data_IF_916787199902
#
_entry.id   IF_916787199902
#
_cell.length_a   1.000
_cell.length_b   1.000
_cell.length_c   1.000
_cell.angle_alpha   90.00
_cell.angle_beta   90.00
_cell.angle_gamma   90.00
#
_symmetry.space_group_name_H-M   'P 1'
#
loop_
_entity.id
_entity.type
_entity.pdbx_description
1 polymer ?
#
# COMPACT_ATOMS: atom_id res chain seq x y z
N UNK A 1 7.24 -14.43 -10.86
CA UNK A 1 7.02 -15.71 -10.50
C UNK A 1 8.46 -16.06 -9.50
N UNK A 2 9.48 -15.06 -9.81
CA UNK A 2 10.99 -15.22 -9.30
C UNK A 2 10.54 -14.79 -7.84
N UNK A 3 9.75 -13.97 -7.32
CA UNK A 3 9.65 -13.11 -6.13
C UNK A 3 8.38 -14.07 -5.12
N UNK A 4 7.79 -14.16 -5.66
CA UNK A 4 6.50 -14.71 -4.66
C UNK A 4 5.77 -15.88 -5.19
N UNK A 5 6.67 -17.13 -5.66
CA UNK A 5 6.51 -18.13 -6.54
C UNK A 5 5.03 -17.61 -7.25
N UNK A 6 4.16 -18.71 -7.24
CA UNK A 6 2.73 -18.81 -7.83
C UNK A 6 1.85 -17.89 -7.22
N UNK A 7 1.92 -17.07 -6.28
CA UNK A 7 1.24 -16.02 -5.90
C UNK A 7 -0.07 -15.19 -6.26
N UNK A 8 -1.01 -14.67 -5.70
CA UNK A 8 -2.66 -14.26 -6.18
C UNK A 8 -1.61 -13.07 -6.51
N UNK A 9 -0.60 -12.69 -6.96
CA UNK A 9 -0.49 -11.25 -7.56
C UNK A 9 0.05 -11.83 -9.17
N UNK A 10 0.52 -13.04 -9.64
CA UNK A 10 1.25 -13.15 -10.79
C UNK A 10 -0.13 -14.66 -11.26
N UNK A 11 -0.61 -15.65 -10.46
CA UNK A 11 -0.99 -16.57 -11.14
C UNK A 11 -2.79 -15.88 -11.83
N UNK A 12 -3.17 -16.66 -12.96
CA UNK A 12 -3.73 -16.29 -13.73
C UNK A 12 -4.81 -17.52 -13.42
N UNK A 13 -5.80 -17.35 -15.00
CA UNK A 13 -7.14 -18.12 -14.98
C UNK A 13 -7.75 -18.97 -13.35
N UNK A 14 -7.61 -20.37 -13.46
CA UNK A 14 -8.61 -20.82 -12.31
C UNK A 14 -7.66 -20.88 -11.01
N UNK A 15 -6.09 -20.70 -11.30
CA UNK A 15 -5.43 -20.77 -10.06
C UNK A 15 -5.17 -19.49 -9.68
N UNK A 16 -5.58 -18.14 -10.53
CA UNK A 16 -5.87 -17.16 -9.43
C UNK A 16 -6.89 -16.89 -8.84
N UNK A 17 -8.17 -17.74 -9.82
CA UNK A 17 -9.93 -17.54 -8.95
C UNK A 17 -9.80 -18.62 -7.52
N UNK A 18 -8.71 -19.53 -7.45
CA UNK A 18 -8.58 -20.37 -6.31
C UNK A 18 -8.54 -19.68 -5.01
N UNK A 19 -6.91 -18.81 -5.94
CA UNK A 19 -5.76 -18.08 -4.45
C UNK A 19 -6.96 -16.92 -3.88
N UNK A 20 -7.63 -16.13 -4.87
CA UNK A 20 -8.23 -15.43 -4.18
C UNK A 20 -9.50 -15.54 -3.50
N UNK A 21 -9.93 -16.65 -3.89
CA UNK A 21 -11.30 -17.21 -3.03
C UNK A 21 -10.80 -17.80 -1.31
N UNK A 22 -8.89 -18.39 -1.16
CA UNK A 22 -8.66 -18.60 -0.44
C UNK A 22 -8.21 -17.64 0.61
N UNK A 23 -7.96 -16.57 0.21
CA UNK A 23 -7.32 -15.09 0.64
C UNK A 23 -8.78 -14.21 1.36
N UNK A 24 -9.76 -14.35 0.72
CA UNK A 24 -10.61 -13.49 0.86
C UNK A 24 -11.32 -13.35 2.40
N UNK A 25 -11.91 -14.31 2.66
CA UNK A 25 -12.14 -14.26 4.10
C UNK A 25 -10.90 -13.66 5.12
N UNK A 26 -9.67 -13.32 4.85
CA UNK A 26 -8.98 -12.70 6.01
C UNK A 26 -9.36 -11.66 5.94
N UNK A 27 -9.67 -10.82 4.70
CA UNK A 27 -10.49 -8.96 4.42
C UNK A 27 -11.67 -9.13 5.26
N UNK A 28 -12.65 -10.42 5.59
CA UNK A 28 -13.78 -10.16 5.78
C UNK A 28 -13.95 -9.01 6.95
N UNK A 29 -15.44 -8.20 6.66
CA UNK A 29 -15.64 -7.35 7.47
C UNK A 29 -15.64 -7.70 8.83
N UNK A 30 -15.88 -8.55 9.55
CA UNK A 30 -16.26 -9.22 10.66
C UNK A 30 -14.57 -9.18 11.26
N UNK A 31 -13.53 -9.68 10.50
CA UNK A 31 -12.27 -9.15 11.33
C UNK A 31 -11.71 -8.11 11.08
N UNK A 32 -11.83 -6.61 10.79
CA UNK A 32 -11.73 -5.57 10.77
C UNK A 32 -11.70 -4.87 12.39
N UNK A 33 -12.33 -5.28 13.16
CA UNK A 33 -12.22 -4.40 14.44
C UNK A 33 -11.10 -5.12 15.40
N UNK A 34 -11.04 -6.68 14.95
CA UNK A 34 -8.89 -6.67 15.73
C UNK A 34 -8.14 -6.01 14.86
N UNK A 35 -8.05 -5.66 13.39
CA UNK A 35 -7.04 -5.10 12.36
C UNK A 35 -6.82 -3.79 12.93
N UNK A 36 -8.24 -3.08 13.15
CA UNK A 36 -8.16 -1.47 13.73
C UNK A 36 -7.43 -1.18 15.09
N UNK A 37 -7.95 -2.46 16.04
CA UNK A 37 -7.26 -2.32 17.06
C UNK A 37 -5.47 -2.33 16.83
N UNK A 38 -5.00 -3.26 16.22
CA UNK A 38 -3.34 -3.06 15.78
C UNK A 38 -3.24 -1.93 15.11
N UNK A 39 -3.87 -1.55 14.30
CA UNK A 39 -3.44 0.01 13.66
C UNK A 39 -3.52 0.79 14.63
N UNK A 40 -4.53 1.07 15.71
CA UNK A 40 -4.24 2.09 16.77
C UNK A 40 -3.14 1.71 17.69
N UNK A 41 -2.93 0.64 18.16
CA UNK A 41 -2.14 0.86 18.69
C UNK A 41 -0.62 1.07 18.45
N UNK A 42 0.14 0.45 17.08
CA UNK A 42 0.61 0.94 15.82
C UNK A 42 1.25 2.64 15.98
N UNK A 43 0.00 2.89 15.70
CA UNK A 43 -0.26 4.64 15.74
C UNK A 43 0.63 5.14 16.79
N UNK A 44 -0.29 4.80 18.13
CA UNK A 44 -0.15 4.79 19.30
C UNK A 44 1.15 5.14 19.89
N UNK A 45 2.22 3.73 19.25
CA UNK A 45 3.37 3.29 19.67
C UNK A 45 4.54 4.43 18.66
N UNK A 46 3.75 4.77 17.18
CA UNK A 46 5.15 5.85 16.46
C UNK A 46 4.90 6.84 17.21
N UNK A 47 3.59 7.50 17.81
CA UNK A 47 3.67 8.96 18.56
C UNK A 47 4.27 8.96 18.93
N UNK A 48 4.53 7.73 20.06
CA UNK A 48 5.58 7.88 21.21
C UNK A 48 6.94 7.96 20.66
N UNK A 49 7.28 6.84 19.81
CA UNK A 49 8.70 6.86 18.92
C UNK A 49 9.16 7.86 18.83
N UNK A 50 8.12 8.76 17.70
CA UNK A 50 8.52 10.24 17.38
C UNK A 50 8.91 11.43 18.03
N UNK A 51 7.49 11.54 19.15
CA UNK A 51 7.57 12.66 20.23
C UNK A 51 8.89 12.91 21.19
N UNK A 52 9.60 11.60 21.06
CA UNK A 52 11.32 10.87 22.16
C UNK A 52 12.19 11.56 21.18
N UNK A 53 11.78 12.31 19.46
CA UNK A 53 13.20 12.46 18.99
C UNK A 53 12.58 14.11 18.88
N UNK A 54 11.68 14.78 19.26
CA UNK A 54 11.72 16.54 19.45
C UNK A 54 12.52 16.60 20.00
N UNK A 55 13.67 18.17 19.22
CA UNK A 55 14.41 18.95 19.52
C UNK A 55 13.85 19.75 20.91
N UNK A 56 14.66 20.85 21.03
CA UNK A 56 14.25 21.92 22.14
C UNK A 56 13.71 23.11 21.43
N UNK A 57 13.18 22.80 20.20
CA UNK A 57 11.87 23.69 20.33
C UNK A 57 10.44 23.19 19.75
N UNK A 58 10.91 21.28 20.13
CA UNK A 58 9.63 20.89 19.96
C UNK A 58 9.39 20.07 18.31
N UNK A 59 10.03 20.50 17.74
CA UNK A 59 10.25 19.97 16.42
C UNK A 59 11.10 18.58 15.90
N UNK A 60 10.26 17.87 14.71
CA UNK A 60 10.60 16.58 14.55
C UNK A 60 11.12 16.47 13.08
N UNK A 61 12.13 16.74 12.94
CA UNK A 61 12.69 16.64 11.59
C UNK A 61 13.76 15.30 10.95
N UNK A 62 12.51 14.62 10.32
CA UNK A 62 12.64 14.15 9.27
C UNK A 62 12.46 13.34 8.15
N UNK A 63 13.12 12.48 7.17
CA UNK A 63 12.24 11.84 5.81
C UNK A 63 10.66 11.01 6.12
N UNK A 64 9.83 11.92 6.22
CA UNK A 64 8.17 11.45 6.45
C UNK A 64 7.70 10.16 5.21
N UNK A 65 8.55 9.89 4.39
CA UNK A 65 8.24 8.55 3.30
C UNK A 65 8.86 7.60 3.86
N UNK A 66 10.41 7.86 4.46
CA UNK A 66 11.02 6.38 5.33
C UNK A 66 9.93 6.11 6.41
N UNK A 67 9.62 7.04 7.16
CA UNK A 67 8.69 6.76 8.65
C UNK A 67 7.32 6.27 7.96
N UNK A 68 6.65 6.65 7.31
CA UNK A 68 5.55 6.09 6.51
C UNK A 68 5.48 4.68 6.03
N UNK A 69 6.95 4.26 5.31
CA UNK A 69 7.11 2.97 5.16
C UNK A 69 7.56 2.05 6.25
N UNK A 70 7.66 2.43 7.41
CA UNK A 70 8.28 1.69 8.85
C UNK A 70 6.94 1.42 9.50
N UNK A 71 6.12 2.54 9.35
CA UNK A 71 4.44 2.72 9.91
C UNK A 71 3.85 1.29 9.46
N UNK A 72 3.73 1.42 8.00
CA UNK A 72 3.08 0.42 6.90
C UNK A 72 3.80 -0.96 7.23
N UNK A 73 4.63 -0.94 7.38
CA UNK A 73 5.31 -2.20 7.80
C UNK A 73 5.39 -3.47 9.22
N UNK A 74 5.32 -1.88 9.94
CA UNK A 74 5.16 -2.72 11.36
C UNK A 74 3.62 -3.24 11.05
N UNK A 75 3.08 -2.11 10.76
CA UNK A 75 1.24 -3.10 10.57
C UNK A 75 1.01 -4.16 9.47
N UNK A 76 2.07 -4.32 9.06
CA UNK A 76 1.54 -5.56 7.42
C UNK A 76 2.44 -6.71 8.59
N UNK A 77 3.15 -6.71 9.30
CA UNK A 77 4.36 -7.85 10.36
C UNK A 77 2.96 -8.18 11.21
N UNK A 78 2.39 -7.46 11.95
CA UNK A 78 1.53 -7.57 13.02
C UNK A 78 0.30 -8.26 12.80
N UNK A 79 -0.03 -7.58 11.46
CA UNK A 79 -1.53 -7.73 11.34
C UNK A 79 -1.47 -9.35 10.48
N UNK A 80 -0.54 -9.48 9.77
CA UNK A 80 0.08 -10.95 8.83
C UNK A 80 0.12 -11.87 10.07
N UNK A 81 1.38 -11.50 10.72
CA UNK A 81 1.78 -12.46 11.83
C UNK A 81 1.82 -12.65 13.32
N UNK A 82 0.99 -11.17 13.90
CA UNK A 82 0.57 -11.52 14.96
C UNK A 82 1.16 -10.82 16.09
N UNK A 83 2.18 -9.88 15.33
CA UNK A 83 2.89 -9.12 16.89
C UNK A 83 4.24 -9.92 16.79
N UNK A 84 5.74 -9.32 17.03
CA UNK A 84 6.65 -10.11 17.50
C UNK A 84 7.84 -9.73 17.03
N UNK A 85 7.99 -8.58 16.00
CA UNK A 85 8.96 -7.72 15.46
C UNK A 85 9.71 -6.74 15.52
N UNK A 86 9.64 -6.65 16.81
CA UNK A 86 11.03 -5.60 17.47
C UNK A 86 12.03 -5.90 17.15
N UNK A 87 12.58 -6.71 16.60
CA UNK A 87 13.92 -6.74 16.65
C UNK A 87 14.30 -7.23 15.15
N UNK A 88 15.07 -6.48 14.29
CA UNK A 88 15.09 -7.09 12.77
C UNK A 88 13.82 -6.08 11.44
N UNK A 89 13.13 -5.20 11.83
CA UNK A 89 12.27 -4.61 11.13
C UNK A 89 12.84 -3.70 10.01
N UNK A 90 14.32 -3.07 10.54
CA UNK A 90 15.16 -2.54 9.82
C UNK A 90 15.90 -3.07 8.50
N UNK A 91 16.17 -4.39 9.09
CA UNK A 91 16.88 -5.39 7.80
C UNK A 91 15.90 -5.91 6.87
N UNK A 92 14.44 -6.14 7.07
CA UNK A 92 13.57 -6.72 6.57
C UNK A 92 12.88 -5.37 5.61
N UNK A 93 12.61 -4.25 6.26
CA UNK A 93 12.68 -2.88 4.86
C UNK A 93 13.61 -2.34 4.48
N UNK A 94 15.04 -2.46 4.82
CA UNK A 94 15.92 -2.68 3.75
C UNK A 94 16.17 -3.63 2.49
N UNK A 95 16.03 -4.98 3.02
CA UNK A 95 15.45 -5.83 1.46
C UNK A 95 14.47 -5.38 0.68
N UNK A 96 13.47 -5.03 1.34
CA UNK A 96 11.71 -4.74 0.35
C UNK A 96 12.04 -3.81 -0.11
N UNK A 97 13.27 -2.58 0.27
CA UNK A 97 13.81 -1.40 -0.52
C UNK A 97 14.55 -1.67 -1.54
N UNK A 98 15.38 -3.14 -1.68
CA UNK A 98 16.49 -3.23 -2.84
C UNK A 98 15.43 -4.07 -3.57
N UNK A 99 14.43 -4.88 -3.23
CA UNK A 99 13.85 -5.66 -3.95
C UNK A 99 12.64 -4.88 -4.77
N UNK A 100 11.95 -4.03 -4.40
CA UNK A 100 10.89 -2.80 -4.88
C UNK A 100 11.86 -2.22 -5.98
N UNK A 101 13.39 -1.60 -5.77
CA UNK A 101 13.75 -0.79 -6.52
C UNK A 101 14.24 -1.95 -7.91
N UNK A 102 14.53 -3.35 -7.57
CA UNK A 102 15.39 -4.23 -8.65
C UNK A 102 13.87 -4.63 -9.20
N UNK A 103 12.53 -5.24 -8.45
CA UNK A 103 11.56 -5.01 -9.65
C UNK A 103 10.99 -4.10 -10.61
N UNK A 104 11.45 -2.71 -9.85
CA UNK A 104 11.01 -1.58 -11.17
C UNK A 104 11.89 -1.48 -12.28
N UNK A 105 12.99 -1.99 -12.13
CA UNK A 105 14.36 -1.82 -13.23
C UNK A 105 14.04 -3.29 -14.17
N UNK A 106 13.73 -4.43 -13.77
CA UNK A 106 13.30 -5.70 -14.09
C UNK A 106 11.73 -5.54 -15.64
N UNK A 107 11.01 -4.64 -14.53
CA UNK A 107 9.54 -4.53 -15.26
C UNK A 107 9.79 -3.66 -16.34
N UNK A 108 10.67 -2.17 -16.27
CA UNK A 108 11.07 -1.39 -17.22
C UNK A 108 11.70 -1.90 -18.12
N UNK A 109 12.53 -2.86 -18.01
CA UNK A 109 13.70 -3.12 -19.06
C UNK A 109 12.83 -4.41 -20.27
N UNK A 110 13.35 -3.86 -21.29
CA UNK A 110 12.92 -4.77 -22.49
C UNK A 110 13.42 -6.34 -22.39
N UNK A 111 15.12 -6.13 -22.08
CA UNK A 111 15.54 -7.75 -21.60
C UNK A 111 15.48 -8.10 -20.25
N UNK A 112 15.09 -9.01 -19.56
CA UNK A 112 15.61 -9.58 -17.99
C UNK A 112 16.96 -10.24 -18.19
N UNK A 113 18.07 -10.43 -17.82
CA UNK A 113 18.77 -11.23 -17.98
C UNK A 113 18.50 -12.59 -16.27
N UNK A 114 19.10 -13.53 -17.11
CA UNK A 114 19.10 -14.54 -15.82
C UNK A 114 19.71 -14.12 -14.23
N UNK A 115 19.55 -14.37 -13.23
CA UNK A 115 20.00 -14.00 -11.91
C UNK A 115 21.19 -14.68 -11.81
N UNK A 116 21.59 -15.70 -12.18
CA UNK A 116 22.67 -16.53 -12.57
C UNK A 116 24.17 -15.84 -12.68
N UNK A 117 23.84 -14.57 -13.78
CA UNK A 117 24.82 -13.77 -14.23
C UNK A 117 25.43 -12.99 -13.49
N UNK A 118 26.53 -12.32 -13.12
CA UNK A 118 26.80 -11.76 -12.36
C UNK A 118 27.12 -9.86 -12.73
N UNK A 119 25.69 -9.61 -12.41
CA UNK A 119 25.37 -8.45 -13.12
C UNK A 119 25.41 -7.51 -11.58
N UNK A 120 25.45 -5.96 -11.85
CA UNK A 120 25.04 -5.12 -10.99
C UNK A 120 23.62 -5.67 -9.92
N UNK A 121 23.39 -5.50 -9.09
CA UNK A 121 22.39 -5.44 -8.33
C UNK A 121 21.71 -7.06 -8.61
N UNK A 122 22.55 -7.63 -9.60
CA UNK A 122 21.67 -9.52 -9.14
C UNK A 122 22.22 -10.27 -7.77
N UNK A 123 23.08 -9.48 -7.15
CA UNK A 123 23.85 -10.31 -5.79
C UNK A 123 22.70 -9.90 -4.66
N UNK A 124 22.69 -8.47 -4.67
CA UNK A 124 21.53 -8.03 -3.82
C UNK A 124 20.40 -8.33 -3.92
N UNK A 125 19.48 -8.43 -5.33
CA UNK A 125 18.43 -8.80 -5.11
C UNK A 125 18.24 -10.50 -4.80
N UNK A 126 19.33 -11.68 -5.06
CA UNK A 126 19.39 -13.14 -4.96
C UNK A 126 19.49 -12.90 -3.39
N UNK A 127 20.19 -11.92 -2.22
CA UNK A 127 20.09 -12.31 -1.00
C UNK A 127 18.86 -11.83 -0.41
N UNK A 128 18.70 -10.73 -0.97
CA UNK A 128 17.05 -9.91 -0.68
C UNK A 128 16.21 -10.93 -0.92
N UNK A 129 15.88 -11.88 -1.77
CA UNK A 129 14.45 -12.39 -2.07
C UNK A 129 15.04 -13.91 -0.99
N UNK A 130 15.95 -14.47 -0.68
CA UNK A 130 16.31 -15.36 0.13
C UNK A 130 16.45 -15.46 1.92
N UNK A 131 16.66 -13.74 1.67
CA UNK A 131 16.16 -13.51 3.25
C UNK A 131 14.61 -13.28 3.79
N UNK A 132 14.12 -12.62 2.83
CA UNK A 132 12.67 -12.34 2.71
C UNK A 132 12.09 -14.35 2.98
N UNK A 133 12.45 -14.71 1.86
CA UNK A 133 11.58 -16.14 2.24
C UNK A 133 11.87 -16.89 3.28
N UNK A 134 13.20 -16.46 3.43
CA UNK A 134 13.75 -17.98 4.72
C UNK A 134 12.46 -17.14 5.92
N UNK A 135 12.77 -15.54 6.20
CA UNK A 135 11.97 -15.22 7.44
C UNK A 135 10.22 -15.56 7.24
N UNK A 136 9.42 -15.68 6.04
CA UNK A 136 8.43 -15.60 5.83
C UNK A 136 8.08 -17.37 6.07
N UNK A 137 9.00 -18.09 5.70
CA UNK A 137 8.87 -19.49 6.35
C UNK A 137 8.98 -20.11 7.42
N UNK A 138 9.98 -19.13 7.85
CA UNK A 138 9.73 -19.51 9.25
C UNK A 138 9.02 -19.37 10.20
N UNK A 139 7.98 -17.91 10.00
CA UNK A 139 6.79 -17.54 10.42
C UNK A 139 5.92 -18.36 10.71
N UNK A 140 5.49 -19.16 9.15
CA UNK A 140 4.60 -19.75 8.86
C UNK A 140 4.79 -21.22 9.92
N UNK A 141 6.23 -21.71 9.58
CA UNK A 141 6.30 -22.95 10.17
C UNK A 141 6.16 -23.09 11.88
N UNK A 142 6.67 -21.37 12.27
CA UNK A 142 6.23 -21.61 13.87
C UNK A 142 5.21 -21.20 13.80
N UNK A 143 4.24 -21.02 13.19
CA UNK A 143 2.68 -21.00 13.26
C UNK A 143 2.10 -22.45 13.59
N UNK A 144 2.39 -22.87 12.45
CA UNK A 144 1.51 -24.23 12.23
C UNK A 144 2.32 -25.20 13.31
N UNK A 145 3.47 -25.06 14.25
CA UNK A 145 4.03 -26.14 15.02
C UNK A 145 3.13 -25.57 16.20
N UNK A 146 2.88 -23.97 16.22
CA UNK A 146 2.20 -23.68 17.54
C UNK A 146 0.81 -23.28 18.14
N UNK A 147 0.70 -22.32 18.58
CA UNK A 147 -0.63 -21.70 19.10
C UNK A 147 -1.34 -21.44 17.74
N UNK A 148 -3.21 -21.25 17.56
CA UNK A 148 -3.24 -20.80 16.65
C UNK A 148 -3.78 -19.30 17.16
N UNK A 149 -3.56 -18.80 16.16
CA UNK A 149 -4.07 -17.20 16.38
C UNK A 149 -5.25 -16.76 15.97
N UNK A 150 -5.07 -15.08 15.86
CA UNK A 150 -6.58 -14.61 15.04
C UNK A 150 -5.96 -13.40 13.95
N UNK A 151 -5.18 -13.61 13.35
CA UNK A 151 -4.46 -12.61 12.39
C UNK A 151 -4.56 -13.39 10.76
N UNK A 152 -4.10 -12.30 10.33
CA UNK A 152 -4.10 -12.98 8.57
C UNK A 152 -3.74 -14.66 8.51
N UNK A 153 -2.27 -14.49 9.10
CA UNK A 153 -1.67 -16.14 8.26
C UNK A 153 -2.36 -16.98 8.97
N UNK A 154 -3.36 -16.65 10.03
CA UNK A 154 -3.81 -18.46 11.08
C UNK A 154 -5.31 -18.62 9.80
N UNK A 155 -5.59 -17.44 9.29
CA UNK A 155 -6.56 -17.53 8.03
C UNK A 155 -6.03 -18.47 6.82
N UNK A 156 -4.99 -17.87 6.57
CA UNK A 156 -4.19 -18.50 5.01
C UNK A 156 -3.84 -20.02 5.15
N UNK A 157 -3.64 -20.50 6.79
CA UNK A 157 -3.68 -21.55 7.24
C UNK A 157 -4.09 -22.23 6.77
N UNK A 158 -5.48 -22.11 7.92
CA UNK A 158 -6.67 -22.83 7.66
C UNK A 158 -7.30 -22.80 5.90
N UNK A 159 -7.14 -21.90 4.95
CA UNK A 159 -7.77 -22.06 3.95
C UNK A 159 -7.14 -22.65 2.79
N UNK A 160 -5.93 -22.85 3.07
CA UNK A 160 -4.76 -23.15 2.21
C UNK A 160 -4.68 -24.64 2.54
N UNK A 161 -5.37 -24.84 3.27
CA UNK A 161 -5.02 -26.75 3.93
C UNK A 161 -3.97 -27.65 4.46
N UNK A 162 -3.08 -26.47 4.21
CA UNK A 162 -1.66 -26.54 5.23
C UNK A 162 -0.54 -26.88 4.05
N UNK A 163 -1.15 -26.39 2.87
CA UNK A 163 -0.16 -25.94 1.62
C UNK A 163 0.81 -25.24 2.31
N UNK A 164 1.92 -25.42 2.74
CA UNK A 164 3.03 -24.35 3.26
C UNK A 164 3.50 -23.19 1.97
N UNK A 165 4.23 -24.00 0.85
CA UNK A 165 4.34 -23.54 -0.07
C UNK A 165 3.42 -22.22 -0.93
N UNK A 166 1.83 -22.67 -0.35
CA UNK A 166 1.20 -21.51 -0.76
C UNK A 166 1.16 -20.62 0.21
N UNK A 167 0.90 -21.24 1.18
CA UNK A 167 0.74 -19.95 2.37
C UNK A 167 1.89 -19.15 2.22
N UNK A 168 3.38 -19.39 2.28
CA UNK A 168 4.39 -18.53 2.26
C UNK A 168 4.22 -17.45 0.74
N UNK A 169 3.62 -18.06 0.01
CA UNK A 169 3.86 -17.47 -1.33
C UNK A 169 2.42 -15.96 -1.24
N UNK A 170 1.30 -16.30 -0.43
CA UNK A 170 0.39 -15.51 -0.31
C UNK A 170 0.76 -14.88 0.59
N UNK A 171 1.34 -15.34 1.37
CA UNK A 171 1.85 -13.84 2.94
C UNK A 171 3.00 -13.30 2.18
N UNK A 172 3.81 -13.88 1.96
CA UNK A 172 4.60 -12.90 1.19
C UNK A 172 3.67 -11.68 0.21
N UNK A 173 2.97 -12.15 -0.90
CA UNK A 173 2.69 -10.99 -1.72
C UNK A 173 1.62 -10.32 -0.47
N UNK A 174 1.05 -10.47 0.62
CA UNK A 174 0.21 -10.19 1.54
C UNK A 174 1.11 -8.56 1.76
N UNK A 175 2.46 -9.28 2.45
CA UNK A 175 3.30 -8.49 3.32
C UNK A 175 3.75 -7.22 2.17
N UNK A 176 4.04 -7.51 1.01
CA UNK A 176 5.05 -6.75 0.27
C UNK A 176 3.42 -5.61 -0.28
N UNK A 177 2.35 -6.13 -0.63
CA UNK A 177 1.25 -5.42 -1.35
C UNK A 177 0.48 -4.51 -0.20
N UNK A 178 0.41 -4.94 1.32
CA UNK A 178 0.13 -3.71 2.10
C UNK A 178 1.36 -2.82 3.01
N UNK A 179 2.48 -3.00 2.78
CA UNK A 179 3.61 -2.28 3.03
C UNK A 179 4.05 -0.85 2.03
N UNK A 180 4.10 -1.17 0.78
CA UNK A 180 4.13 -0.61 -0.32
C UNK A 180 3.63 0.42 -0.18
N UNK A 181 1.84 0.25 -0.91
CA UNK A 181 1.37 1.21 -1.23
C UNK A 181 0.32 1.96 0.28
N UNK A 182 0.22 1.66 1.33
CA UNK A 182 0.24 2.11 2.45
C UNK A 182 1.29 3.46 3.04
N UNK A 183 2.51 3.17 2.96
CA UNK A 183 3.35 3.87 3.14
C UNK A 183 3.25 5.11 2.07
N UNK A 184 3.31 4.58 0.60
CA UNK A 184 2.93 6.28 -0.45
C UNK A 184 1.80 6.29 0.10
N UNK A 185 0.60 6.03 -0.05
CA UNK A 185 -0.31 6.81 0.57
C UNK A 185 -0.71 7.54 1.85
N UNK A 186 0.00 7.40 2.97
CA UNK A 186 0.23 8.32 3.83
C UNK A 186 0.99 9.44 3.33
N UNK A 187 2.59 8.99 2.80
CA UNK A 187 3.22 10.27 1.90
C UNK A 187 2.33 11.32 1.08
N UNK A 188 1.50 11.02 0.20
CA UNK A 188 1.26 11.86 -0.68
C UNK A 188 -0.25 12.78 0.69
N UNK A 189 -0.38 11.60 1.70
CA UNK A 189 -1.53 12.33 2.11
C UNK A 189 -0.83 13.56 3.22
N UNK A 190 0.21 13.41 3.80
CA UNK A 190 0.84 14.32 4.29
C UNK A 190 1.66 15.62 3.44
N UNK A 191 1.87 15.07 2.33
CA UNK A 191 2.87 16.05 1.71
C UNK A 191 1.83 17.08 1.09
N UNK A 192 0.11 16.68 0.62
CA UNK A 192 -0.86 17.43 0.23
C UNK A 192 -1.57 18.27 1.50
N UNK A 193 -1.57 18.11 2.82
CA UNK A 193 -2.02 18.23 3.89
C UNK A 193 -0.69 19.43 4.37
N UNK A 194 0.27 19.33 4.64
CA UNK A 194 1.02 20.49 4.87
C UNK A 194 1.68 21.59 3.68
N UNK A 195 1.33 21.11 2.39
CA UNK A 195 1.03 22.31 0.97
C UNK A 195 -0.19 23.05 1.46
N UNK A 196 -1.03 22.28 1.95
CA UNK A 196 -2.98 23.05 2.18
C UNK A 196 -2.93 23.32 3.60
N UNK A 197 -2.68 24.63 3.59
CA UNK A 197 -2.79 24.82 5.60
C UNK A 197 -4.35 24.79 6.10
N UNK A 198 -4.99 25.19 4.96
CA UNK A 198 -6.65 25.06 5.53
C UNK A 198 -7.12 23.97 5.38
N UNK A 199 -6.76 23.00 4.34
CA UNK A 199 -7.32 21.46 4.76
C UNK A 199 -6.67 20.89 6.19
N UNK A 200 -5.60 20.95 6.28
CA UNK A 200 -4.28 20.57 7.62
C UNK A 200 -5.40 21.29 8.91
N UNK A 201 -6.38 22.24 9.00
CA UNK A 201 -6.43 22.91 10.13
C UNK A 201 -7.99 22.10 10.44
N UNK A 202 -8.62 22.02 9.21
CA UNK A 202 -10.08 20.83 9.16
C UNK A 202 -9.54 19.45 9.83
N UNK A 203 -8.61 19.31 9.19
CA UNK A 203 -8.39 17.46 9.52
C UNK A 203 -8.15 17.99 11.20
N UNK A 204 -7.48 18.85 11.70
CA UNK A 204 -6.64 18.71 13.26
C UNK A 204 -8.08 19.16 13.82
N UNK A 205 -9.05 20.22 13.19
CA UNK A 205 -10.00 20.34 14.12
C UNK A 205 -11.24 18.35 14.44
N UNK A 206 -11.17 17.99 13.28
CA UNK A 206 -11.92 17.17 13.32
C UNK A 206 -11.48 15.83 13.93
N UNK A 207 -10.18 15.62 13.91
CA UNK A 207 -9.46 14.43 14.70
C UNK A 207 -9.27 14.73 16.06
N UNK A 208 -9.31 16.30 16.82
CA UNK A 208 -9.47 17.24 17.72
C UNK A 208 -11.08 16.88 18.32
N UNK A 209 -12.00 16.54 17.90
CA UNK A 209 -13.48 16.35 18.53
C UNK A 209 -13.72 15.04 18.18
N UNK A 210 -13.19 14.03 17.93
CA UNK A 210 -13.60 12.41 17.88
C UNK A 210 -12.31 11.43 17.92
N UNK A 211 -12.31 10.32 18.17
CA UNK A 211 -11.95 9.40 17.74
C UNK A 211 -12.10 8.15 17.21
N UNK A 212 -13.45 8.48 16.73
CA UNK A 212 -14.33 7.38 15.81
C UNK A 212 -13.43 7.58 14.15
N UNK A 213 -12.92 6.93 13.87
CA UNK A 213 -12.79 6.98 12.50
C UNK A 213 -13.72 7.06 11.16
N UNK A 214 -14.79 6.44 11.72
CA UNK A 214 -15.94 6.37 10.51
C UNK A 214 -16.68 7.57 10.79
N UNK A 215 -16.64 8.78 11.89
CA UNK A 215 -17.14 9.90 12.07
C UNK A 215 -16.10 11.32 11.10
N UNK A 216 -14.98 10.72 11.12
CA UNK A 216 -13.87 11.77 10.84
C UNK A 216 -14.55 11.94 8.64
N UNK A 217 -15.26 12.62 8.42
CA UNK A 217 -15.82 12.76 6.98
C UNK A 217 -15.26 13.13 6.10
N UNK A 218 -14.65 14.64 6.84
CA UNK A 218 -13.22 15.46 6.24
C UNK A 218 -11.70 14.74 6.00
N UNK A 219 -11.14 14.02 7.09
CA UNK A 219 -10.17 13.11 6.85
C UNK A 219 -10.15 11.98 5.55
N UNK A 220 -11.37 11.58 6.04
CA UNK A 220 -12.04 10.92 4.75
C UNK A 220 -11.81 11.31 3.20
N UNK A 221 -12.18 12.27 3.17
CA UNK A 221 -12.28 13.03 2.35
C UNK A 221 -10.94 13.23 1.46
N UNK A 222 -10.73 13.91 2.29
CA UNK A 222 -8.73 13.82 2.23
C UNK A 222 -7.76 12.90 1.87
N UNK A 223 -8.19 11.66 2.03
CA UNK A 223 -7.26 10.72 2.00
C UNK A 223 -8.04 10.10 0.64
N UNK A 224 -9.44 10.07 0.10
CA UNK A 224 -9.78 9.63 -0.96
C UNK A 224 -9.28 10.78 -2.55
N UNK A 225 -9.21 12.13 -2.07
CA UNK A 225 -8.46 13.16 -2.71
C UNK A 225 -7.07 13.17 -3.20
N UNK A 226 -6.07 12.43 -2.04
CA UNK A 226 -4.98 12.18 -2.14
C UNK A 226 -4.83 10.94 -3.23
N UNK A 227 -5.77 9.82 -3.01
CA UNK A 227 -5.53 8.76 -3.57
C UNK A 227 -5.90 8.88 -5.17
N UNK A 228 -7.14 10.38 -5.55
CA UNK A 228 -7.18 10.31 -6.73
C UNK A 228 -6.02 10.63 -7.49
N UNK A 229 -5.37 12.06 -6.38
CA UNK A 229 -4.59 12.93 -7.20
C UNK A 229 -2.79 11.89 -7.37
N UNK A 230 -2.46 10.88 -5.81
CA UNK A 230 -1.68 10.44 -5.89
C UNK A 230 -1.58 8.88 -5.58
N UNK A 231 -2.40 8.09 -6.87
CA UNK A 231 -2.82 6.67 -6.18
C UNK A 231 -1.38 5.88 -6.32
N UNK A 232 -1.35 5.20 -4.79
CA UNK A 232 0.22 3.97 -5.15
C UNK A 232 0.20 3.47 -6.32
N UNK A 233 -0.90 2.59 -6.77
CA UNK A 233 -1.16 1.73 -7.68
C UNK A 233 -1.48 2.54 -9.22
N UNK A 234 -0.38 3.71 -9.53
CA UNK A 234 -0.57 4.69 -10.45
C UNK A 234 -0.87 4.15 -11.73
N UNK A 235 -0.86 2.95 -12.03
CA UNK A 235 -1.01 1.97 -13.24
C UNK A 235 -1.30 0.49 -13.15
N UNK A 236 -2.30 0.03 -13.89
CA UNK A 236 -2.84 -1.29 -13.85
C UNK A 236 -2.06 -2.38 -14.33
N UNK A 237 -1.95 -3.37 -13.77
CA UNK A 237 -1.35 -4.64 -14.25
C UNK A 237 -1.81 -4.83 -16.15
N UNK A 238 -1.01 -4.70 -17.23
CA UNK A 238 -1.13 -5.32 -18.46
C UNK A 238 -3.04 -6.12 -18.56
N UNK A 239 -3.42 -6.17 -19.05
CA UNK A 239 -4.19 -6.74 -20.24
C UNK A 239 -4.10 -7.15 -21.28
N UNK A 240 -3.40 -8.50 -21.84
CA UNK A 240 -3.20 -8.88 -22.95
C UNK A 240 -5.06 -9.25 -23.95
N UNK A 241 -5.16 -8.96 -25.17
CA UNK A 241 -6.60 -9.10 -25.73
C UNK A 241 -6.63 -10.57 -25.97
N UNK A 242 -7.45 -11.47 -25.86
CA UNK A 242 -7.49 -12.81 -25.74
C UNK A 242 -8.23 -13.08 -27.32
N UNK A 243 -8.95 -11.82 -28.25
CA UNK A 243 -9.06 -11.77 -29.29
C UNK A 243 -9.40 -10.76 -29.78
N UNK A 244 -9.42 -10.13 -31.00
CA UNK A 244 -9.74 -9.00 -31.65
C UNK A 244 -11.37 -8.69 -31.23
N UNK A 245 -11.02 -6.97 -30.41
CA UNK A 245 -12.28 -6.42 -29.95
C UNK A 245 -11.99 -5.00 -29.88
N UNK A 246 -13.09 -4.44 -30.19
CA UNK A 246 -13.55 -3.17 -29.85
C UNK A 246 -12.96 -2.72 -28.78
N UNK A 247 -12.73 -1.54 -28.72
CA UNK A 247 -12.92 -0.66 -26.94
C UNK A 247 -13.16 0.33 -27.42
N UNK A 248 -14.31 0.75 -27.54
CA UNK A 248 -14.65 2.33 -27.20
C UNK A 248 -14.75 3.40 -28.49
N UNK A 249 -14.53 2.19 -29.62
CA UNK A 249 -14.31 2.81 -31.17
C UNK A 249 -12.62 2.74 -31.52
N UNK A 250 -12.00 1.99 -30.55
CA UNK A 250 -10.59 1.31 -30.72
C UNK A 250 -10.38 0.27 -30.89
N UNK A 251 -9.83 -0.20 -32.28
CA UNK A 251 -9.64 -1.61 -32.85
C UNK A 251 -8.46 -2.25 -32.14
N UNK A 252 -8.63 -2.77 -31.24
CA UNK A 252 -7.85 -3.73 -30.49
C UNK A 252 -7.35 -5.42 -30.73
N UNK A 253 -6.47 -5.63 -31.48
CA UNK A 253 -6.32 -7.08 -32.15
C UNK A 253 -5.58 -7.86 -31.02
N UNK A 254 -6.00 -9.20 -31.26
CA UNK A 254 -5.45 -10.44 -30.14
C UNK A 254 -3.94 -10.43 -29.86
N UNK A 255 -4.08 -10.35 -28.56
CA UNK A 255 -2.27 -10.51 -28.52
C UNK A 255 -1.81 -9.07 -27.81
N UNK A 256 -2.56 -7.99 -28.48
CA UNK A 256 -2.35 -6.64 -27.92
C UNK A 256 -2.61 -6.62 -26.44
N UNK A 257 -1.61 -5.43 -25.92
CA UNK A 257 -1.71 -4.85 -24.39
C UNK A 257 -2.30 -3.03 -24.28
N UNK A 258 -2.62 -3.65 -23.15
CA UNK A 258 -3.84 -2.55 -22.92
C UNK A 258 -3.64 -2.47 -21.34
N UNK A 259 -3.43 -0.97 -20.62
CA UNK A 259 -3.03 -0.60 -19.50
C UNK A 259 -3.77 0.20 -19.15
N UNK A 260 -4.82 0.23 -18.02
CA UNK A 260 -5.15 1.82 -17.18
C UNK A 260 -4.66 2.01 -16.48
N UNK A 261 -4.21 3.37 -16.58
CA UNK A 261 -3.60 4.08 -15.83
C UNK A 261 -4.55 4.99 -14.75
N UNK A 262 -4.99 4.39 -13.36
CA UNK A 262 -5.44 5.78 -12.34
C UNK A 262 -5.17 6.74 -12.31
N UNK A 263 -3.95 7.12 -12.53
CA UNK A 263 -2.90 8.60 -12.43
C UNK A 263 -3.70 9.30 -13.20
N UNK A 264 -3.32 9.36 -14.62
CA UNK A 264 -4.51 9.76 -15.57
C UNK A 264 -6.26 9.95 -15.58
N UNK A 265 -6.45 8.63 -14.82
CA UNK A 265 -7.77 8.75 -15.23
C UNK A 265 -8.55 9.59 -14.24
N UNK A 266 -8.04 9.89 -12.82
CA UNK A 266 -8.18 10.64 -11.75
C UNK A 266 -7.71 12.12 -12.12
N UNK A 267 -7.33 12.26 -13.41
CA UNK A 267 -6.54 14.21 -13.58
C UNK A 267 -7.68 14.34 -14.80
N UNK A 268 -8.68 13.64 -15.01
CA UNK A 268 -9.20 13.73 -16.63
C UNK A 268 -9.80 15.19 -16.36
N UNK A 269 -10.47 16.24 -17.14
CA UNK A 269 -10.96 16.92 -16.63
C UNK A 269 -12.48 17.19 -17.63
N UNK A 270 -12.73 15.73 -17.89
CA UNK A 270 -14.24 15.22 -18.44
C UNK A 270 -14.56 15.07 -17.21
N UNK A 271 -13.90 14.90 -15.84
CA UNK A 271 -15.10 13.89 -15.42
C UNK A 271 -14.20 14.84 -13.93
N UNK A 272 -13.21 15.69 -13.80
CA UNK A 272 -13.16 16.22 -12.72
C UNK A 272 -12.83 17.98 -12.46
N UNK A 273 -13.74 19.02 -12.51
CA UNK A 273 -13.41 20.42 -12.15
C UNK A 273 -11.83 20.33 -11.56
N UNK A 274 -11.25 21.12 -12.33
CA UNK A 274 -9.78 21.25 -12.16
C UNK A 274 -9.22 20.21 -11.31
N UNK A 275 -8.65 19.24 -12.26
CA UNK A 275 -8.18 18.04 -11.92
C UNK A 275 -7.16 17.81 -11.56
N UNK A 276 -5.89 18.69 -11.00
CA UNK A 276 -5.05 18.97 -10.80
C UNK A 276 -5.02 19.41 -9.29
N UNK A 277 -5.91 20.20 -9.14
CA UNK A 277 -5.89 20.68 -7.71
C UNK A 277 -6.66 19.71 -6.50
N UNK A 278 -5.79 20.14 -5.40
CA UNK A 278 -6.29 19.49 -4.12
C UNK A 278 -7.25 19.89 -3.51
N UNK A 279 -8.77 19.33 -3.49
CA UNK A 279 -9.84 19.37 -3.18
C UNK A 279 -10.61 18.53 -2.60
N UNK A 280 -10.36 18.10 -1.25
CA UNK A 280 -11.15 17.39 -0.27
C UNK A 280 -12.52 17.40 -0.55
N UNK A 281 -13.46 18.30 -1.07
CA UNK A 281 -14.60 18.94 -0.41
C UNK A 281 -15.47 18.31 -2.06
N UNK A 282 -14.76 17.43 -2.94
CA UNK A 282 -15.52 17.11 -3.80
C UNK A 282 -15.89 15.57 -3.48
N UNK A 283 -15.16 15.24 -2.53
CA UNK A 283 -15.64 13.76 -2.01
C UNK A 283 -16.55 14.11 -0.61
N UNK A 284 -16.76 15.14 0.02
CA UNK A 284 -17.99 15.05 1.02
C UNK A 284 -19.36 15.79 0.17
N UNK A 285 -19.97 15.55 -1.74
CA UNK A 285 -21.14 15.59 -1.87
C UNK A 285 -20.78 14.12 -2.64
N UNK A 286 -22.40 13.42 -3.48
CA UNK A 286 -22.68 12.61 -4.26
C UNK A 286 -21.33 12.95 -5.52
N UNK A 287 -21.18 11.71 -5.80
CA UNK A 287 -19.78 11.70 -6.52
C UNK A 287 -20.85 12.26 -8.73
N UNK A 288 -20.54 13.48 -8.91
CA UNK A 288 -20.97 13.29 -10.09
C UNK A 288 -20.17 12.99 -11.52
N UNK A 289 -19.02 12.40 -10.97
CA UNK A 289 -18.11 11.23 -12.18
C UNK A 289 -18.61 9.92 -11.53
N UNK A 290 -18.46 9.36 -12.98
CA UNK A 290 -18.93 7.95 -13.67
C UNK A 290 -17.77 6.79 -12.33
N UNK A 291 -18.03 5.82 -12.18
CA UNK A 291 -17.26 5.05 -10.78
C UNK A 291 -16.11 4.57 -11.64
N UNK A 292 -15.88 3.93 -12.63
CA UNK A 292 -14.49 3.77 -13.20
C UNK A 292 -13.83 5.44 -13.74
N UNK A 293 -13.81 6.25 -13.78
CA UNK A 293 -13.28 7.63 -13.44
C UNK A 293 -12.45 7.67 -12.52
N UNK A 294 -12.81 7.31 -11.14
CA UNK A 294 -11.60 7.25 -9.80
C UNK A 294 -11.45 5.80 -9.24
N UNK A 295 -10.61 4.99 -9.40
CA UNK A 295 -10.38 3.41 -9.52
C UNK A 295 -8.74 3.45 -8.87
N UNK A 296 -8.70 3.76 -7.57
CA UNK A 296 -6.93 4.13 -6.82
C UNK A 296 -6.83 2.15 -6.75
N UNK A 297 -8.11 1.61 -6.34
CA UNK A 297 -8.09 0.53 -6.02
C UNK A 297 -8.24 -0.80 -7.12
N UNK A 298 -8.17 -0.06 -8.21
CA UNK A 298 -8.77 -1.02 -9.47
C UNK A 298 -10.21 -1.09 -9.61
N UNK A 299 -10.54 -2.09 -10.71
CA UNK A 299 -11.76 -2.27 -10.32
C UNK A 299 -12.30 -3.78 -11.19
N UNK A 300 -13.61 -4.58 -11.07
CA UNK A 300 -13.53 -5.84 -11.47
C UNK A 300 -12.99 -6.55 -10.82
N UNK A 301 -13.07 -7.77 -11.13
CA UNK A 301 -12.38 -9.26 -10.32
C UNK A 301 -11.34 -9.00 -10.04
N UNK A 302 -10.60 -8.38 -10.50
CA UNK A 302 -9.19 -8.19 -9.82
C UNK A 302 -9.08 -6.60 -8.85
N UNK A 303 -9.87 -6.45 -8.66
CA UNK A 303 -9.83 -4.90 -7.71
C UNK A 303 -9.42 -5.58 -6.26
N UNK A 304 -8.87 -4.50 -5.42
CA UNK A 304 -7.69 -4.50 -4.59
C UNK A 304 -8.54 -5.66 -3.46
N UNK A 305 -7.66 -6.75 -3.02
CA UNK A 305 -8.78 -7.49 -2.27
C UNK A 305 -9.06 -6.75 -0.52
N UNK A 306 -7.87 -5.99 -0.62
CA UNK A 306 -7.53 -4.87 1.05
C UNK A 306 -8.13 -3.92 0.98
N UNK A 307 -9.02 -3.41 0.00
CA UNK A 307 -9.30 -2.03 -0.05
C UNK A 307 -9.75 -1.50 0.93
N UNK A 308 -10.70 -2.11 1.97
CA UNK A 308 -11.22 -1.88 3.02
C UNK A 308 -10.62 -1.33 4.42
N UNK A 309 -9.28 -2.58 4.45
CA UNK A 309 -8.18 -2.80 5.44
C UNK A 309 -7.19 -1.20 5.38
N UNK A 310 -7.17 -1.58 4.27
CA UNK A 310 -5.91 0.09 3.87
C UNK A 310 -6.45 1.54 3.77
N UNK A 311 -7.31 1.69 3.56
CA UNK A 311 -8.50 3.00 3.96
C UNK A 311 -8.80 2.82 5.52
N UNK A 312 -8.80 2.01 6.16
CA UNK A 312 -8.90 1.58 7.86
C UNK A 312 -7.93 1.87 7.88
N UNK A 313 -6.40 1.52 7.73
CA UNK A 313 -5.19 1.39 8.16
C UNK A 313 -4.72 2.90 7.86
N UNK A 314 -5.08 3.48 6.65
CA UNK A 314 -4.53 5.21 6.66
C UNK A 314 -5.01 6.05 7.31
N UNK A 315 -6.60 6.18 7.54
CA UNK A 315 -7.14 6.71 8.57
C UNK A 315 -6.64 6.97 9.39
N UNK A 316 -6.71 5.70 10.54
CA UNK A 316 -6.36 5.47 11.69
C UNK A 316 -4.97 6.39 12.06
N UNK A 317 -3.78 5.95 11.25
CA UNK A 317 -2.65 6.42 11.36
C UNK A 317 -2.72 8.14 11.00
N UNK A 318 -3.11 8.20 9.50
CA UNK A 318 -3.37 9.72 9.78
C UNK A 318 -4.10 10.86 11.05
N UNK A 319 -4.84 9.84 11.54
CA UNK A 319 -5.45 10.63 12.52
C UNK A 319 -4.76 10.98 13.60
N UNK A 320 -4.14 9.97 14.23
CA UNK A 320 -3.35 9.40 15.02
C UNK A 320 -2.02 10.63 15.32
N UNK A 321 -1.50 10.92 14.02
CA UNK A 321 -0.56 11.57 13.66
C UNK A 321 -1.24 13.14 13.68
N UNK A 322 -1.76 13.21 13.12
CA UNK A 322 -2.37 14.92 13.16
C UNK A 322 -3.09 14.75 14.42
N UNK A 323 -3.26 14.24 15.46
CA UNK A 323 -3.82 14.71 16.85
C UNK A 323 -2.71 15.53 17.26
N UNK A 324 -1.57 14.30 17.08
CA UNK A 324 0.24 14.64 17.59
C UNK A 324 1.23 16.16 16.98
N UNK A 325 0.96 15.54 15.48
CA UNK A 325 2.04 16.42 15.21
C UNK A 325 1.13 17.73 14.10
N UNK A 326 2.04 18.82 13.80
CA UNK A 326 1.65 19.64 12.83
C UNK A 326 2.82 19.22 11.73
N UNK A 327 2.14 18.44 10.36
CA UNK A 327 3.39 18.52 9.57
C UNK A 327 3.77 19.44 8.38
N UNK A 328 4.68 20.02 8.51
CA UNK A 328 5.46 20.96 7.73
C UNK A 328 6.56 20.12 6.75
N UNK A 329 6.63 20.70 5.24
CA UNK A 329 7.24 20.14 4.36
C UNK A 329 8.90 21.43 4.94
N UNK A 330 10.00 20.81 4.78
CA UNK A 330 11.20 21.51 5.00
C UNK A 330 11.29 22.25 3.66
N UNK A 331 11.04 21.68 2.08
CA UNK A 331 11.46 22.48 0.98
C UNK A 331 9.90 22.17 0.14
N UNK A 332 10.37 22.16 -1.19
CA UNK A 332 9.24 22.83 -2.54
C UNK A 332 8.38 21.33 -2.11
N UNK A 333 7.17 21.48 -2.41
CA UNK A 333 6.41 20.03 -2.56
C UNK A 333 7.12 19.05 -3.55
N UNK A 334 6.77 17.95 -3.23
CA UNK A 334 7.71 16.72 -4.28
C UNK A 334 7.05 16.46 -5.39
N UNK A 335 8.22 16.15 -6.16
CA UNK A 335 7.44 15.15 -7.70
C UNK A 335 7.17 13.89 -7.46
N UNK A 336 6.19 13.50 -8.24
CA UNK A 336 5.99 12.04 -8.12
C UNK A 336 7.03 11.29 -8.80
N UNK A 337 7.32 10.37 -8.58
CA UNK A 337 8.36 9.28 -8.84
C UNK A 337 7.89 8.06 -8.66
N UNK A 338 7.49 7.63 -10.37
CA UNK A 338 6.77 6.36 -10.48
C UNK A 338 7.95 5.19 -10.40
N UNK A 339 7.81 4.53 -8.86
CA UNK A 339 8.39 3.33 -8.87
C UNK A 339 7.49 1.97 -8.92
N UNK A 340 8.10 1.36 -8.06
CA UNK A 340 6.72 -0.30 -7.94
C UNK A 340 5.82 0.57 -6.96
N UNK A 341 5.33 1.60 -6.26
CA UNK A 341 4.63 2.43 -6.25
C UNK A 341 4.76 4.57 -6.27
N UNK A 342 3.96 4.61 -6.76
CA UNK A 342 4.07 5.97 -6.76
C UNK A 342 4.12 6.95 -5.51
N UNK A 343 5.65 7.19 -5.53
CA UNK A 343 6.04 7.58 -4.20
C UNK A 343 6.65 9.29 -4.57
N UNK A 344 7.35 10.14 -3.50
CA UNK A 344 8.00 11.35 -3.72
C UNK A 344 9.02 11.24 -4.08
N UNK A 345 9.51 11.78 -4.89
CA UNK A 345 10.94 11.84 -5.56
C UNK A 345 11.54 12.46 -4.18
N UNK A 346 12.95 11.47 -4.36
CA UNK A 346 13.85 11.89 -3.05
C UNK A 346 13.69 11.83 -1.82
N UNK A 347 12.40 11.72 -1.19
CA UNK A 347 11.87 11.08 -0.07
C UNK A 347 10.84 12.43 0.31
N UNK A 348 10.12 12.54 1.66
CA UNK A 348 9.82 13.56 1.94
C UNK A 348 9.89 14.14 3.14
N UNK A 349 11.45 15.10 3.34
CA UNK A 349 11.89 16.10 4.47
C UNK A 349 10.62 16.93 5.03
N UNK A 350 9.95 16.56 6.26
CA UNK A 350 9.04 17.27 7.18
C UNK A 350 9.95 17.74 8.43
#
# INVERSE_FOLDING_TARGET
RQWNGESLFIAEGQSWHNRRRKVLPAFARKKMPAYEAIFQQVAEDWVKHLSVRADSDGDVCLDADDIFAQIALDIALRTLFGGGFSDGMDQVSEHIKVLSKVAFRECASPLTLPDYLPLPGKREKTTAMAFMRDLVRDLVENRIGGPAGDDLLQVLIETHAGDKQEICDDAMSLLIAGHETSGAALSWIFALLADHPTALEKCQNEVAGTTDVDEMTYLRAVVDEALRLYPPGYTLFLRQATEDVDVAGIAVKKGELLQVIPYMTGRDSRFFDEPNQFRPERFLAEPTWPFFANIPFSAGPRACTGHQFALKEVSIIAAELLRSFHPRLSGAFPAPDPKFSLRPHDGLPM
#
